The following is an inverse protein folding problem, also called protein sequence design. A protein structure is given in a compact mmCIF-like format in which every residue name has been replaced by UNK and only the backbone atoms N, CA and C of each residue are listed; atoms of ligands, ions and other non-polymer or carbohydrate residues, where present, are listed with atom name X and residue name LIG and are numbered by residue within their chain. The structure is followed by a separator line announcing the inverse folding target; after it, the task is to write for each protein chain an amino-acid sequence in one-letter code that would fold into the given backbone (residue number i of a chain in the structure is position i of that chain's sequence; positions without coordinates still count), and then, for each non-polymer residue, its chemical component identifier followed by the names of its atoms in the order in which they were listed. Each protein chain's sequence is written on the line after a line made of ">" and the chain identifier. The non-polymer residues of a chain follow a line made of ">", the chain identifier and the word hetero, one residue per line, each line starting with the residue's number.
data_IF_612130300874
#
_entry.id   IF_612130300874
#
_cell.length_a   1.000
_cell.length_b   1.000
_cell.length_c   1.000
_cell.angle_alpha   90.00
_cell.angle_beta   90.00
_cell.angle_gamma   90.00
#
_symmetry.space_group_name_H-M   'P 1'
#
loop_
_entity.id
_entity.type
_entity.pdbx_description
1 polymer ?
#
# COMPACT_ATOMS: atom_id res chain seq x y z
N UNK A 1 6.88 0.68 20.02
CA UNK A 1 5.55 0.67 20.13
C UNK A 1 4.67 -0.35 19.29
N UNK A 2 3.44 -1.02 20.22
CA UNK A 2 2.48 -1.88 19.41
C UNK A 2 1.49 -0.72 18.53
N UNK A 3 1.19 -1.78 17.21
CA UNK A 3 -0.07 -1.22 16.67
C UNK A 3 -1.19 -1.87 16.78
N UNK A 4 -2.12 -1.54 16.63
CA UNK A 4 -3.99 -2.43 16.89
C UNK A 4 -4.41 -2.62 15.44
N UNK A 5 -5.46 -3.12 15.79
CA UNK A 5 -6.40 -3.02 14.52
C UNK A 5 -6.89 -1.98 14.58
N UNK A 6 -7.24 -0.84 14.97
CA UNK A 6 -8.05 0.18 15.31
C UNK A 6 -7.20 1.04 14.02
N UNK A 7 -5.61 1.32 14.90
CA UNK A 7 -5.15 1.83 13.97
C UNK A 7 -5.00 1.54 12.82
N UNK A 8 -4.56 -0.05 12.13
CA UNK A 8 -4.22 -0.16 11.11
C UNK A 8 -5.85 -0.23 10.24
N UNK A 9 -6.99 0.06 10.78
CA UNK A 9 -7.74 0.79 10.42
C UNK A 9 -7.64 2.30 9.95
N UNK A 10 -7.56 2.86 10.71
CA UNK A 10 -7.07 3.91 10.54
C UNK A 10 -6.04 4.66 9.49
N UNK A 11 -5.11 3.69 9.22
CA UNK A 11 -4.12 3.76 7.79
C UNK A 11 -4.65 3.25 6.80
N UNK A 12 -5.28 2.59 6.77
CA UNK A 12 -6.32 1.88 5.57
C UNK A 12 -7.01 3.05 5.31
N UNK A 13 -8.03 3.57 5.50
CA UNK A 13 -8.53 4.54 5.32
C UNK A 13 -7.92 6.01 4.70
N UNK A 14 -7.24 6.16 5.71
CA UNK A 14 -6.08 7.33 5.01
C UNK A 14 -5.80 7.23 3.46
N UNK A 15 -5.01 6.14 2.90
CA UNK A 15 -4.44 5.61 2.14
C UNK A 15 -5.69 5.65 1.03
N UNK A 16 -6.49 4.63 1.48
CA UNK A 16 -7.91 4.81 0.35
C UNK A 16 -9.18 6.07 -0.04
N UNK A 17 -8.74 6.84 0.66
CA UNK A 17 -9.01 8.43 0.50
C UNK A 17 -7.99 8.88 -0.14
N UNK A 18 -6.78 8.22 -0.62
CA UNK A 18 -5.93 9.41 -1.26
C UNK A 18 -4.91 10.59 -0.42
N UNK A 19 -4.88 9.91 0.69
CA UNK A 19 -4.24 11.02 1.61
C UNK A 19 -2.88 10.09 1.96
N UNK A 20 -1.79 10.63 2.36
CA UNK A 20 -1.01 10.07 3.07
C UNK A 20 -1.06 9.71 4.47
N UNK A 21 -0.21 8.18 5.29
CA UNK A 21 0.09 8.28 6.16
C UNK A 21 1.41 7.84 6.66
N UNK A 22 2.54 9.12 7.45
CA UNK A 22 3.37 8.83 7.54
C UNK A 22 3.86 8.81 9.13
N UNK A 23 3.23 8.30 9.82
CA UNK A 23 2.75 8.22 11.44
C UNK A 23 2.07 8.16 12.00
N UNK A 24 1.76 6.96 13.39
CA UNK A 24 0.81 6.89 13.96
C UNK A 24 0.57 7.90 15.24
N UNK A 25 1.63 8.43 15.71
CA UNK A 25 2.07 9.00 17.51
C UNK A 25 1.84 10.23 16.95
N UNK A 26 2.19 11.01 15.87
CA UNK A 26 1.50 12.49 15.54
C UNK A 26 0.61 12.56 14.38
N UNK A 27 -0.20 12.85 14.61
CA UNK A 27 -1.42 12.97 13.22
C UNK A 27 -1.21 14.23 12.37
N UNK A 28 -0.15 15.13 12.81
CA UNK A 28 -0.81 16.13 12.47
C UNK A 28 1.25 17.17 11.68
N UNK A 29 2.26 16.13 12.36
CA UNK A 29 3.37 16.19 11.05
C UNK A 29 3.73 15.00 9.79
N UNK A 30 3.80 15.76 8.78
CA UNK A 30 4.29 15.25 8.06
C UNK A 30 5.85 15.59 7.86
N UNK A 31 6.89 14.69 7.68
CA UNK A 31 8.30 15.40 7.85
C UNK A 31 8.60 15.58 6.60
N UNK A 32 9.11 17.01 7.00
CA UNK A 32 9.41 17.64 5.36
C UNK A 32 10.99 17.45 4.74
N UNK A 33 11.82 17.01 5.66
CA UNK A 33 13.43 16.74 5.28
C UNK A 33 14.00 15.43 6.26
N UNK A 34 14.90 15.22 5.58
CA UNK A 34 15.51 13.78 5.83
C UNK A 34 15.80 14.04 7.35
N UNK A 35 16.61 15.31 7.75
CA UNK A 35 16.40 15.24 9.38
C UNK A 35 15.30 15.22 10.10
N UNK A 36 14.02 15.88 10.07
CA UNK A 36 12.59 15.46 10.65
C UNK A 36 12.21 13.97 10.42
N UNK A 37 12.38 13.23 9.61
CA UNK A 37 12.13 12.14 9.66
C UNK A 37 12.50 11.29 10.09
N UNK A 38 14.16 11.30 10.45
CA UNK A 38 15.09 10.44 11.73
C UNK A 38 14.24 10.78 13.10
N UNK A 39 14.19 12.37 13.32
CA UNK A 39 13.72 12.52 14.33
C UNK A 39 12.62 12.04 15.17
N UNK A 40 11.92 11.73 13.67
CA UNK A 40 10.68 10.84 13.83
C UNK A 40 10.96 9.72 14.18
N UNK A 41 11.96 8.89 13.88
CA UNK A 41 12.62 7.37 13.95
C UNK A 41 12.03 6.38 12.99
N UNK A 42 12.63 7.24 11.66
CA UNK A 42 13.04 6.54 10.86
C UNK A 42 13.77 5.67 10.41
N UNK A 43 14.87 5.05 10.06
CA UNK A 43 15.70 4.47 9.50
C UNK A 43 15.93 4.50 8.21
N UNK A 44 17.14 5.20 7.84
CA UNK A 44 17.47 5.46 6.05
C UNK A 44 18.37 4.75 5.39
N UNK A 45 18.44 4.13 4.44
CA UNK A 45 19.22 3.52 3.54
C UNK A 45 19.46 4.37 2.18
N UNK A 46 20.10 4.00 1.24
CA UNK A 46 20.56 4.66 0.11
C UNK A 46 21.50 5.81 0.57
N UNK A 47 21.49 6.70 -1.11
CA UNK A 47 22.71 7.64 -1.65
C UNK A 47 21.44 9.04 -1.35
N UNK A 48 21.98 10.00 -0.10
CA UNK A 48 21.47 11.17 -0.16
C UNK A 48 21.25 11.97 -1.70
N UNK A 49 21.91 11.92 -2.40
CA UNK A 49 22.28 12.86 -3.36
C UNK A 49 21.21 12.48 -4.85
N UNK A 50 20.66 11.38 -4.26
CA UNK A 50 20.01 10.91 -5.45
C UNK A 50 18.95 9.95 -4.49
N UNK A 51 18.61 9.06 -4.27
CA UNK A 51 17.29 8.12 -3.70
C UNK A 51 17.57 7.73 -2.38
N UNK A 52 17.05 7.74 -1.23
CA UNK A 52 16.62 7.13 -0.01
C UNK A 52 15.98 6.76 0.04
N UNK A 53 15.60 5.47 1.32
CA UNK A 53 14.40 4.82 1.46
C UNK A 53 14.30 4.97 3.12
N UNK A 54 13.31 5.44 3.88
CA UNK A 54 13.10 5.85 5.13
C UNK A 54 11.89 4.65 6.10
N UNK A 55 12.37 4.12 6.20
CA UNK A 55 11.58 2.95 6.87
C UNK A 55 11.20 3.18 8.15
N UNK A 56 10.08 2.92 9.04
CA UNK A 56 9.67 2.86 10.37
C UNK A 56 8.48 1.86 10.86
N UNK A 57 8.97 0.36 11.33
CA UNK A 57 8.33 -0.51 11.70
C UNK A 57 7.73 -0.34 12.92
N UNK A 58 6.34 -0.89 12.68
CA UNK A 58 5.43 -1.27 13.81
C UNK A 58 4.83 -2.65 13.80
N UNK A 59 5.22 -3.15 15.33
CA UNK A 59 5.32 -4.93 14.99
C UNK A 59 3.27 -5.09 15.28
N UNK A 60 2.48 -5.42 15.52
CA UNK A 60 1.57 -5.31 15.76
C UNK A 60 1.09 -6.50 17.21
N UNK A 61 -0.07 -6.67 17.47
CA UNK A 61 -0.52 -7.65 18.77
C UNK A 61 -0.18 -8.81 18.67
N UNK A 62 -0.20 -9.15 17.09
CA UNK A 62 0.05 -10.68 16.81
C UNK A 62 1.14 -11.06 16.46
N UNK A 63 2.17 -11.72 17.17
CA UNK A 63 2.96 -12.06 16.75
C UNK A 63 2.88 -12.61 14.82
N UNK A 64 3.91 -12.34 14.16
CA UNK A 64 4.65 -12.16 13.25
C UNK A 64 3.81 -11.33 12.09
N UNK A 65 2.93 -10.53 12.69
CA UNK A 65 2.95 -9.24 11.84
C UNK A 65 2.75 -8.01 12.31
N UNK A 66 3.14 -6.95 10.86
CA UNK A 66 3.54 -5.95 11.16
C UNK A 66 3.30 -4.87 9.94
N UNK A 67 3.50 -3.55 10.43
CA UNK A 67 2.82 -2.39 9.20
C UNK A 67 4.34 -1.58 9.42
N UNK A 68 4.83 -1.61 8.44
CA UNK A 68 6.58 -0.98 8.20
C UNK A 68 6.14 0.81 6.82
N UNK A 69 6.11 1.85 7.86
CA UNK A 69 6.15 2.80 7.05
C UNK A 69 7.34 3.07 5.95
N UNK A 70 6.82 3.70 5.03
CA UNK A 70 8.03 4.04 4.00
C UNK A 70 7.75 5.72 3.41
N UNK A 71 8.82 6.48 3.57
CA UNK A 71 9.67 7.39 2.79
C UNK A 71 10.59 7.31 2.00
N UNK A 72 9.85 8.08 0.51
CA UNK A 72 11.31 7.93 -0.23
C UNK A 72 11.81 9.43 -0.57
N UNK A 73 12.55 9.86 -1.00
CA UNK A 73 13.34 10.59 -1.20
C UNK A 73 14.17 10.81 -2.58
N UNK A 74 14.53 11.71 -3.27
CA UNK A 74 14.61 12.52 -4.40
C UNK A 74 15.51 13.58 -4.34
N UNK A 75 17.16 13.53 -4.50
CA UNK A 75 17.62 14.41 -3.84
C UNK A 75 17.57 15.62 -3.03
N UNK A 76 17.52 14.16 -1.56
CA UNK A 76 17.38 14.93 -0.15
C UNK A 76 15.74 15.43 0.11
N UNK A 77 14.83 15.48 -0.68
CA UNK A 77 13.42 15.56 -0.62
C UNK A 77 12.77 14.68 -0.18
N UNK A 78 11.85 14.95 0.54
CA UNK A 78 10.89 13.84 1.09
C UNK A 78 9.54 13.40 -0.03
N UNK A 79 9.93 13.31 -0.96
CA UNK A 79 8.67 12.81 -2.28
C UNK A 79 7.15 12.38 -2.05
N UNK A 80 7.39 10.85 -1.53
CA UNK A 80 5.84 10.17 -1.59
C UNK A 80 6.47 9.10 -0.19
N UNK A 81 5.01 8.70 -0.12
CA UNK A 81 5.40 7.25 1.09
C UNK A 81 4.35 6.43 0.82
N UNK A 82 4.59 4.93 1.11
CA UNK A 82 4.37 3.82 1.17
C UNK A 82 3.68 3.00 2.04
N UNK A 83 3.60 1.65 2.46
CA UNK A 83 3.15 0.87 3.59
C UNK A 83 3.13 -0.32 3.06
N UNK A 84 4.36 -1.02 3.55
CA UNK A 84 4.07 -2.23 3.35
C UNK A 84 3.36 -3.09 5.07
N UNK A 85 2.66 -4.40 4.56
CA UNK A 85 1.81 -5.60 5.36
C UNK A 85 3.05 -6.57 5.30
N UNK A 86 3.35 -6.57 6.47
CA UNK A 86 4.13 -7.83 6.76
C UNK A 86 3.22 -8.90 7.67
N UNK A 87 2.69 -10.18 7.38
CA UNK A 87 2.14 -11.19 7.04
C UNK A 87 0.38 -11.06 7.39
N UNK A 88 0.16 -9.99 6.56
CA UNK A 88 -1.34 -9.98 6.11
C UNK A 88 -1.62 -10.71 4.96
N UNK A 89 -2.93 -11.43 5.20
CA UNK A 89 -3.33 -11.65 4.43
C UNK A 89 -4.42 -10.83 3.39
N UNK A 90 -4.78 -10.90 1.70
CA UNK A 90 -5.29 -9.73 1.26
C UNK A 90 -6.73 -9.35 1.51
N UNK A 91 -7.38 -11.18 2.03
CA UNK A 91 -8.73 -10.78 3.01
C UNK A 91 -8.97 -10.17 4.16
N UNK A 92 -7.91 -9.91 5.07
CA UNK A 92 -7.99 -9.13 5.71
C UNK A 92 -8.21 -7.54 5.43
N UNK A 93 -7.34 -7.15 4.61
CA UNK A 93 -6.84 -6.21 4.47
C UNK A 93 -8.30 -5.47 4.04
N UNK A 94 -8.80 -5.96 2.86
CA UNK A 94 -9.96 -6.40 2.04
C UNK A 94 -11.63 -5.91 3.28
N UNK A 95 -11.77 -6.63 3.90
CA UNK A 95 -12.15 -6.60 5.58
C UNK A 95 -12.10 -5.24 6.13
N UNK A 96 -11.20 -4.52 6.06
CA UNK A 96 -10.94 -3.42 6.94
C UNK A 96 -11.50 -1.96 6.28
N UNK A 97 -11.70 -2.37 5.31
CA UNK A 97 -11.54 -1.52 4.16
C UNK A 97 -13.13 -1.12 4.02
N UNK A 98 -14.37 -2.41 3.95
CA UNK A 98 -15.71 -2.19 4.68
C UNK A 98 -16.48 -0.95 3.99
N UNK A 99 -16.20 -0.87 2.45
CA UNK A 99 -16.78 0.63 2.28
C UNK A 99 -17.22 0.45 0.91
N UNK A 100 -18.12 0.83 0.05
CA UNK A 100 -18.33 0.38 -1.43
C UNK A 100 -17.15 1.53 -2.49
N UNK A 101 -16.21 0.64 -2.82
CA UNK A 101 -15.33 1.52 -3.76
C UNK A 101 -15.03 0.65 -4.60
N UNK A 102 -14.65 1.90 -5.65
CA UNK A 102 -14.26 1.33 -6.92
C UNK A 102 -12.72 0.64 -6.93
N UNK A 103 -12.76 -0.62 -7.64
CA UNK A 103 -11.54 -1.37 -7.26
C UNK A 103 -11.34 -2.58 -8.85
N UNK A 104 -10.47 -2.56 -9.17
CA UNK A 104 -9.93 -2.87 -10.80
C UNK A 104 -8.36 -3.81 -10.14
N UNK A 105 -8.67 -5.07 -10.66
CA UNK A 105 -7.72 -5.85 -10.54
C UNK A 105 -6.47 -6.25 -11.33
N UNK A 106 -5.26 -6.60 -11.55
CA UNK A 106 -4.14 -6.50 -12.59
C UNK A 106 -3.45 -7.56 -11.55
N UNK A 107 -3.32 -8.30 -12.91
CA UNK A 107 -2.21 -9.60 -12.24
C UNK A 107 -1.10 -9.71 -13.54
N UNK A 108 0.02 -10.23 -12.84
CA UNK A 108 0.96 -11.26 -14.14
C UNK A 108 0.39 -12.10 -14.83
N UNK A 109 1.18 -12.40 -15.99
CA UNK A 109 1.19 -13.61 -16.42
C UNK A 109 0.92 -14.62 -15.93
N UNK A 110 2.00 -15.59 -15.26
CA UNK A 110 2.15 -16.10 -14.20
C UNK A 110 0.78 -16.28 -13.05
N UNK A 111 -0.18 -15.25 -12.81
CA UNK A 111 -1.16 -14.69 -11.71
C UNK A 111 -0.60 -15.72 -10.48
N UNK A 112 0.26 -15.50 -9.88
CA UNK A 112 1.54 -15.66 -8.92
C UNK A 112 1.72 -14.19 -8.09
N UNK A 113 1.75 -12.80 -8.85
CA UNK A 113 1.36 -11.48 -8.18
C UNK A 113 0.56 -10.59 -8.95
N UNK A 114 0.10 -9.52 -8.17
CA UNK A 114 -0.97 -8.75 -8.69
C UNK A 114 -1.26 -7.62 -7.68
N UNK A 115 -1.97 -6.54 -8.71
CA UNK A 115 -2.44 -5.30 -7.63
C UNK A 115 -3.82 -5.42 -7.63
N UNK A 116 -4.51 -4.55 -7.01
CA UNK A 116 -5.55 -4.44 -6.51
C UNK A 116 -5.96 -2.34 -6.44
N UNK A 117 -6.26 -1.28 -7.64
CA UNK A 117 -5.70 -0.18 -7.65
C UNK A 117 -7.93 -0.21 -6.83
N UNK A 118 -7.62 1.15 -6.11
CA UNK A 118 -8.81 1.14 -5.33
C UNK A 118 -8.76 2.73 -5.45
N UNK A 119 -10.04 3.33 -6.11
CA UNK A 119 -10.87 4.38 -6.38
C UNK A 119 -9.91 5.34 -7.23
N UNK A 120 -9.06 4.89 -7.48
CA UNK A 120 -8.03 5.05 -8.54
C UNK A 120 -7.56 6.14 -8.09
N UNK A 121 -7.01 5.75 -6.76
CA UNK A 121 -6.09 6.74 -5.95
C UNK A 121 -4.81 5.99 -5.24
N UNK A 122 -5.23 4.64 -4.90
CA UNK A 122 -4.18 3.95 -4.24
C UNK A 122 -3.90 2.55 -4.44
N UNK A 123 -3.23 1.82 -5.10
CA UNK A 123 -2.39 0.71 -5.06
C UNK A 123 -2.86 -0.37 -3.55
N UNK A 124 -3.04 -1.75 -4.03
CA UNK A 124 -2.63 -2.85 -2.92
C UNK A 124 -1.62 -3.07 -3.73
N UNK A 125 -0.72 -3.91 -3.68
CA UNK A 125 0.09 -4.61 -4.46
C UNK A 125 0.35 -6.14 -3.21
N UNK A 126 0.09 -7.81 -4.07
CA UNK A 126 0.00 -8.17 -3.77
C UNK A 126 0.59 -10.07 -4.20
N UNK A 127 1.12 -11.14 -3.28
CA UNK A 127 1.07 -12.17 -3.70
C UNK A 127 0.22 -13.30 -3.78
N UNK A 128 0.00 -13.97 -4.78
CA UNK A 128 -0.54 -15.48 -4.82
C UNK A 128 0.11 -16.49 -5.30
N UNK A 129 1.53 -16.33 -5.02
CA UNK A 129 2.40 -17.40 -4.84
C UNK A 129 2.10 -18.97 -3.22
N UNK A 130 1.73 -18.88 -2.62
CA UNK A 130 0.68 -19.26 -1.39
C UNK A 130 -0.52 -19.99 -1.82
N UNK A 131 -1.53 -20.48 -0.90
CA UNK A 131 -2.57 -21.03 -0.94
C UNK A 131 -3.75 -19.66 -0.54
N UNK A 132 -2.99 -18.79 0.09
CA UNK A 132 -4.06 -17.40 0.48
C UNK A 132 -3.08 -15.86 -0.07
N UNK A 133 -3.84 -15.22 -0.89
CA UNK A 133 -2.52 -14.41 -1.27
C UNK A 133 -2.83 -13.42 -0.27
N UNK A 134 -1.36 -12.90 -0.01
CA UNK A 134 -0.62 -11.98 1.24
C UNK A 134 -0.64 -10.36 0.21
N UNK A 135 -0.93 -9.40 1.14
CA UNK A 135 -1.07 -8.19 0.99
C UNK A 135 0.71 -7.97 1.21
N UNK A 136 1.37 -6.72 0.48
CA UNK A 136 2.89 -6.76 0.49
C UNK A 136 2.64 -5.12 0.63
N UNK A 137 1.93 -4.47 -0.18
CA UNK A 137 2.46 -2.34 -0.26
C UNK A 137 1.10 -2.36 -0.60
N UNK A 138 0.81 -1.27 0.42
CA UNK A 138 -0.37 0.16 0.18
C UNK A 138 0.69 1.02 -0.45
N UNK A 139 0.12 1.92 -1.62
CA UNK A 139 0.48 2.88 -2.30
C UNK A 139 -0.38 3.78 -2.68
N UNK A 140 0.15 5.18 -2.50
CA UNK A 140 -0.76 6.45 -2.87
C UNK A 140 -0.71 7.08 -3.98
N UNK A 141 -1.29 7.46 -4.90
CA UNK A 141 -0.49 8.41 -5.51
C UNK A 141 -0.29 10.10 -5.06
N UNK A 142 -1.04 10.27 -3.97
CA UNK A 142 -0.29 11.51 -3.10
C UNK A 142 0.87 11.66 -3.08
N UNK A 143 1.31 12.23 -3.52
CA UNK A 143 2.55 13.35 -3.59
C UNK A 143 2.81 14.06 -1.88
N UNK A 144 4.05 13.54 -1.02
CA UNK A 144 4.14 14.80 -0.26
C UNK A 144 3.74 16.45 -0.37
N UNK A 145 4.82 16.81 -1.86
CA UNK A 145 4.80 18.05 -2.23
C UNK A 145 4.31 17.74 -3.24
N UNK A 146 4.37 19.61 -3.88
CA UNK A 146 3.92 20.23 -4.58
C UNK A 146 3.58 19.58 -5.94
N UNK A 147 4.79 19.23 -6.57
CA UNK A 147 5.58 18.56 -7.56
C UNK A 147 5.26 17.51 -7.80
N UNK A 148 4.67 16.61 -7.20
CA UNK A 148 4.53 14.70 -7.19
C UNK A 148 2.62 14.82 -7.06
N UNK A 149 2.32 16.00 -7.05
CA UNK A 149 0.59 16.41 -6.51
C UNK A 149 -0.13 15.76 -7.99
N UNK A 150 -0.65 14.88 -7.81
CA UNK A 150 -1.59 14.28 -9.35
C UNK A 150 -1.02 13.56 -10.16
N UNK A 151 0.42 13.17 -10.15
CA UNK A 151 1.66 12.13 -11.15
C UNK A 151 0.83 10.75 -11.28
N UNK A 152 0.17 10.64 -10.71
CA UNK A 152 -0.84 9.05 -10.71
C UNK A 152 0.61 8.15 -10.56
N UNK A 153 1.59 8.52 -9.92
CA UNK A 153 3.09 6.98 -10.32
C UNK A 153 2.78 5.93 -9.81
N UNK A 154 1.90 5.68 -9.03
CA UNK A 154 1.80 4.00 -8.11
C UNK A 154 0.45 3.30 -9.54
N UNK A 155 -0.72 3.94 -9.82
CA UNK A 155 -1.34 3.82 -10.24
C UNK A 155 -0.93 3.39 -12.28
N UNK A 156 0.26 4.46 -12.73
CA UNK A 156 0.81 3.94 -14.16
C UNK A 156 1.87 3.03 -13.65
N UNK A 157 2.28 2.90 -12.67
CA UNK A 157 3.49 1.87 -12.65
C UNK A 157 2.69 0.56 -12.93
N UNK A 158 1.34 0.04 -12.00
CA UNK A 158 0.61 -0.66 -12.18
C UNK A 158 0.26 -1.18 -14.00
N UNK A 159 0.05 -0.06 -14.52
CA UNK A 159 -0.50 -0.30 -15.44
C UNK A 159 0.65 -0.84 -16.49
N UNK A 160 1.70 -0.59 -16.06
CA UNK A 160 2.82 -0.70 -17.33
C UNK A 160 3.27 -2.39 -16.76
N UNK A 161 3.23 -2.60 -15.53
CA UNK A 161 3.88 -4.06 -14.51
C UNK A 161 2.48 -5.83 -15.09
N UNK A 162 1.51 -4.81 -14.95
CA UNK A 162 0.35 -6.02 -15.12
C UNK A 162 -0.95 -5.95 -15.70
N UNK A 163 -1.27 -7.19 -16.12
CA UNK A 163 -2.66 -6.85 -16.99
C UNK A 163 -4.00 -6.51 -16.49
N UNK A 164 -5.00 -5.77 -16.71
CA UNK A 164 -6.33 -5.92 -15.61
C UNK A 164 -6.82 -6.87 -16.20
N UNK A 165 -7.86 -7.19 -15.21
CA UNK A 165 -8.33 -8.31 -15.05
C UNK A 165 -10.19 -8.16 -14.75
N UNK A 166 -11.22 -8.31 -15.42
CA UNK A 166 -12.44 -7.16 -15.38
C UNK A 166 -13.25 -8.58 -14.11
N UNK A 167 -13.50 -7.59 -13.04
CA UNK A 167 -13.93 -8.02 -11.95
C UNK A 167 -15.29 -8.81 -12.24
N UNK A 168 -15.98 -8.16 -13.14
CA UNK A 168 -17.58 -8.41 -13.57
C UNK A 168 -17.84 -9.04 -14.18
N UNK A 169 -16.27 -9.80 -15.10
CA UNK A 169 -16.82 -10.74 -16.33
C UNK A 169 -16.74 -12.15 -16.06
N UNK A 170 -18.13 -12.70 -16.09
CA UNK A 170 -18.13 -14.20 -16.11
C UNK A 170 -17.04 -14.73 -16.98
N UNK A 171 -16.15 -15.09 -16.73
CA UNK A 171 -14.98 -15.52 -17.43
C UNK A 171 -14.73 -17.10 -16.91
N UNK A 172 -13.70 -17.90 -17.73
CA UNK A 172 -13.29 -19.37 -17.62
C UNK A 172 -12.77 -19.19 -16.02
N UNK A 173 -13.04 -20.09 -15.36
CA UNK A 173 -12.58 -21.14 -14.06
C UNK A 173 -11.30 -20.84 -14.01
N UNK A 174 -10.86 -19.69 -14.30
CA UNK A 174 -9.31 -19.26 -12.73
C UNK A 174 -9.79 -19.75 -11.67
N UNK A 175 -9.39 -20.79 -10.71
CA UNK A 175 -9.86 -20.64 -9.07
C UNK A 175 -8.92 -19.81 -8.08
N UNK A 176 -7.91 -19.01 -8.76
CA UNK A 176 -6.88 -17.75 -7.97
C UNK A 176 -7.56 -16.31 -7.91
N UNK A 177 -7.94 -16.46 -9.43
CA UNK A 177 -9.32 -15.10 -10.17
C UNK A 177 -10.36 -15.05 -9.23
N UNK A 178 -11.33 -16.41 -9.51
CA UNK A 178 -12.41 -16.36 -8.50
C UNK A 178 -12.30 -16.50 -7.39
N UNK A 179 -10.88 -16.49 -6.13
CA UNK A 179 -11.15 -16.20 -4.61
C UNK A 179 -10.65 -14.93 -4.84
N UNK A 180 -9.95 -13.97 -5.78
CA UNK A 180 -9.61 -12.39 -5.40
C UNK A 180 -10.95 -12.00 -5.70
N UNK A 181 -11.75 -12.11 -6.50
CA UNK A 181 -12.94 -11.83 -6.92
C UNK A 181 -14.26 -11.97 -5.73
N UNK A 182 -13.87 -13.00 -5.01
CA UNK A 182 -14.61 -13.13 -3.63
C UNK A 182 -14.35 -12.52 -2.54
N UNK A 183 -12.49 -11.70 -2.64
CA UNK A 183 -12.21 -11.46 -1.54
C UNK A 183 -12.84 -9.85 -1.86
N UNK A 184 -12.67 -9.51 -3.02
CA UNK A 184 -13.17 -8.03 -3.49
C UNK A 184 -14.24 -7.79 -2.98
N UNK A 185 -15.39 -8.63 -3.67
CA UNK A 185 -16.88 -8.43 -3.84
C UNK A 185 -17.54 -8.72 -2.67
N UNK A 186 -16.81 -9.38 -1.33
CA UNK A 186 -17.12 -9.37 -0.06
C UNK A 186 -17.65 -8.36 0.72
N UNK A 187 -17.40 -7.21 0.74
CA UNK A 187 -16.99 -5.78 0.67
C UNK A 187 -17.56 -5.09 -0.23
#
# INVERSE_FOLDING_TARGET
>A
MIIDYQKINLILRTYINGDICTNIESKDKTPSTREDAVSMGFDGTGDPSDHELFEKYYPTVRKNQGVNFKLYTFKGEIWSSGLDFHGFRLSNIFKIINEKINTRLFMDESKTNGAIIINDLCVCRFSYFKKNPLALTFETDKGIFEEMSGKKISTTAINSEFKEIFINQTGRNNKKINKLKNIINQN
#
